data_IF_461473831286
#
_entry.id   IF_461473831286
#
_cell.length_a   1.000
_cell.length_b   1.000
_cell.length_c   1.000
_cell.angle_alpha   90.00
_cell.angle_beta   90.00
_cell.angle_gamma   90.00
#
_symmetry.space_group_name_H-M   'P 1'
#
loop_
_entity.id
_entity.type
_entity.pdbx_description
1 polymer ?
#
# COMPACT_ATOMS: atom_id res chain seq x y z
N UNK A 1 -29.30 -14.18 -10.34
CA UNK A 1 -27.70 -13.50 -10.39
C UNK A 1 -27.92 -11.88 -9.75
N UNK A 2 -27.73 -11.23 -8.56
CA UNK A 2 -28.05 -9.74 -8.66
C UNK A 2 -27.04 -8.74 -9.42
N UNK A 3 -27.84 -8.20 -10.52
CA UNK A 3 -27.07 -7.20 -10.97
C UNK A 3 -26.41 -6.38 -10.11
N UNK A 4 -24.92 -7.40 -9.93
CA UNK A 4 -23.48 -6.57 -8.76
C UNK A 4 -23.73 -4.78 -9.89
N UNK A 5 -24.50 -3.59 -9.74
CA UNK A 5 -24.52 -2.43 -10.03
C UNK A 5 -23.04 -1.53 -9.99
N UNK A 6 -21.89 -2.23 -10.40
CA UNK A 6 -20.51 -2.00 -10.12
C UNK A 6 -20.42 -0.68 -11.08
N UNK A 7 -19.55 0.29 -10.24
CA UNK A 7 -18.91 1.12 -10.69
C UNK A 7 -18.48 0.95 -11.78
N UNK A 8 -18.54 2.08 -13.36
CA UNK A 8 -17.41 2.11 -14.16
C UNK A 8 -15.90 2.24 -13.60
N UNK A 9 -15.16 1.15 -14.18
CA UNK A 9 -13.66 1.37 -13.71
C UNK A 9 -13.17 2.97 -14.14
N UNK A 10 -12.31 3.47 -13.36
CA UNK A 10 -11.71 4.36 -14.06
C UNK A 10 -10.22 3.92 -14.47
N UNK A 11 -9.65 4.96 -15.73
CA UNK A 11 -8.70 4.01 -16.51
C UNK A 11 -8.76 2.72 -17.24
N UNK A 12 -9.97 2.34 -17.27
CA UNK A 12 -10.42 1.25 -18.40
C UNK A 12 -10.09 1.41 -20.43
N UNK A 13 -10.89 0.65 -21.05
CA UNK A 13 -10.61 0.86 -22.11
C UNK A 13 -11.88 2.27 -22.75
N UNK A 14 -12.81 2.44 -22.10
CA UNK A 14 -13.59 3.69 -22.41
C UNK A 14 -13.65 4.73 -20.79
N UNK A 15 -12.29 4.40 -19.80
CA UNK A 15 -12.37 5.04 -18.85
C UNK A 15 -10.95 6.08 -19.03
N UNK A 16 -11.16 7.46 -18.52
CA UNK A 16 -10.32 8.24 -18.43
C UNK A 16 -9.52 9.00 -16.90
N UNK A 17 -8.40 8.64 -16.67
CA UNK A 17 -7.89 9.29 -15.17
C UNK A 17 -7.93 10.60 -14.93
N UNK A 18 -8.39 11.08 -15.61
CA UNK A 18 -9.03 12.78 -15.59
C UNK A 18 -9.93 12.47 -14.14
N UNK A 19 -10.98 11.91 -13.82
CA UNK A 19 -11.69 11.10 -13.14
C UNK A 19 -10.99 11.15 -11.47
N UNK A 20 -9.81 11.19 -11.78
CA UNK A 20 -8.70 11.08 -10.57
C UNK A 20 -8.43 12.61 -10.02
N UNK A 21 -8.52 13.06 -11.24
CA UNK A 21 -8.22 14.84 -10.71
C UNK A 21 -9.12 15.69 -9.54
N UNK A 22 -8.43 15.94 -8.34
CA UNK A 22 -9.32 16.49 -7.57
C UNK A 22 -10.09 15.51 -6.78
N UNK A 23 -10.53 14.15 -7.43
CA UNK A 23 -11.25 13.62 -6.40
C UNK A 23 -11.37 13.08 -4.76
N UNK A 24 -12.08 13.61 -4.21
CA UNK A 24 -12.12 13.65 -2.74
C UNK A 24 -12.62 12.40 -2.18
N UNK A 25 -12.09 12.29 -0.91
CA UNK A 25 -12.63 10.40 -0.36
C UNK A 25 -13.76 10.51 -0.60
N UNK A 26 -15.07 11.61 -0.07
CA UNK A 26 -16.52 11.41 -0.05
C UNK A 26 -17.37 10.96 -1.25
N UNK A 27 -16.82 11.41 -2.64
CA UNK A 27 -16.95 11.42 -4.18
C UNK A 27 -16.11 9.46 -4.41
N UNK A 28 -15.29 9.79 -4.06
CA UNK A 28 -14.78 8.56 -4.58
C UNK A 28 -15.44 7.18 -3.58
N UNK A 29 -15.94 7.84 -2.29
CA UNK A 29 -16.81 6.82 -1.91
C UNK A 29 -18.13 6.71 -2.16
N UNK A 30 -18.80 7.57 -2.34
CA UNK A 30 -20.23 7.62 -3.11
C UNK A 30 -20.13 7.29 -4.68
N UNK A 31 -19.09 7.15 -5.20
CA UNK A 31 -18.86 6.44 -6.32
C UNK A 31 -19.12 4.86 -6.11
N UNK A 32 -18.14 4.42 -5.64
CA UNK A 32 -17.97 3.55 -4.88
C UNK A 32 -19.18 2.28 -4.40
N UNK A 33 -20.02 3.01 -4.20
CA UNK A 33 -20.92 2.81 -3.07
C UNK A 33 -21.76 1.19 -3.52
N UNK A 34 -21.91 0.08 -2.66
CA UNK A 34 -22.53 -0.94 -3.36
C UNK A 34 -24.09 -0.93 -2.87
N UNK A 35 -25.38 -1.76 -3.63
CA UNK A 35 -26.98 -1.09 -3.28
C UNK A 35 -26.76 -2.17 -1.71
N UNK A 36 -25.93 -3.53 -1.49
CA UNK A 36 -26.14 -3.91 -0.66
C UNK A 36 -25.46 -3.47 0.88
N UNK A 37 -24.81 -2.13 0.30
CA UNK A 37 -23.60 -1.49 1.30
C UNK A 37 -22.28 -2.18 1.11
N UNK A 38 -21.38 -1.18 2.16
CA UNK A 38 -19.76 -1.38 1.10
C UNK A 38 -18.97 -0.63 0.20
N UNK A 39 -17.99 -0.66 -0.62
CA UNK A 39 -17.46 0.14 -1.29
C UNK A 39 -16.59 -0.68 -2.42
N UNK A 40 -16.67 -0.41 -3.27
CA UNK A 40 -16.21 -1.36 -4.54
C UNK A 40 -15.47 0.20 -5.61
N UNK A 41 -14.00 0.44 -5.46
CA UNK A 41 -13.50 1.27 -5.99
C UNK A 41 -12.56 0.68 -6.93
N UNK A 42 -12.63 0.43 -8.48
CA UNK A 42 -12.01 0.14 -9.43
C UNK A 42 -10.90 0.96 -9.99
N UNK A 43 -10.08 1.10 -10.03
CA UNK A 43 -8.90 2.29 -10.94
C UNK A 43 -8.11 1.24 -11.55
N UNK A 44 -7.87 0.73 -12.98
CA UNK A 44 -7.20 -0.04 -14.06
C UNK A 44 -5.94 1.15 -14.70
N UNK A 45 -5.10 0.10 -15.35
CA UNK A 45 -4.21 0.75 -15.88
C UNK A 45 -2.83 1.02 -14.75
N UNK A 46 -1.89 0.03 -14.09
CA UNK A 46 -0.86 0.21 -13.96
C UNK A 46 0.28 0.93 -14.96
N UNK A 47 0.85 2.09 -14.22
CA UNK A 47 1.83 2.83 -15.48
C UNK A 47 0.66 4.13 -16.16
N UNK A 48 -0.61 3.75 -15.96
CA UNK A 48 -1.49 4.89 -16.84
C UNK A 48 -2.46 5.55 -16.14
N UNK A 49 -2.97 5.08 -14.83
CA UNK A 49 -3.90 5.51 -13.70
C UNK A 49 -3.18 5.32 -12.42
N UNK A 50 -2.70 4.65 -12.18
CA UNK A 50 -1.61 4.17 -11.05
C UNK A 50 -0.51 3.86 -10.97
N UNK A 51 0.05 5.15 -10.55
CA UNK A 51 1.64 4.79 -10.33
C UNK A 51 1.42 3.81 -9.50
N UNK A 52 2.38 2.56 -9.71
CA UNK A 52 2.84 1.72 -8.62
C UNK A 52 4.40 2.01 -8.19
N UNK A 53 4.57 2.65 -7.02
CA UNK A 53 6.20 2.71 -6.84
C UNK A 53 6.42 0.89 -6.20
N UNK A 54 6.32 0.49 -7.00
CA UNK A 54 7.74 -0.68 -7.09
C UNK A 54 9.03 -0.82 -7.28
N UNK A 55 9.96 -0.94 -6.56
CA UNK A 55 11.27 -0.96 -6.10
C UNK A 55 11.53 -2.33 -5.96
N UNK A 56 12.15 -3.22 -7.15
CA UNK A 56 13.28 -4.07 -6.77
C UNK A 56 14.25 -4.13 -5.46
N UNK A 57 15.00 -3.63 -4.72
CA UNK A 57 15.92 -3.77 -3.80
C UNK A 57 15.18 -3.37 -2.79
N UNK A 58 14.02 -3.19 -2.76
CA UNK A 58 13.53 -2.80 -1.32
C UNK A 58 12.23 -4.46 -1.35
N UNK A 59 12.96 -5.37 -1.43
CA UNK A 59 12.76 -6.87 -1.32
C UNK A 59 12.91 -7.49 -0.07
N UNK A 60 12.07 -7.61 1.07
CA UNK A 60 12.50 -8.22 2.09
C UNK A 60 13.63 -9.66 1.85
N UNK A 61 13.79 -10.52 1.82
CA UNK A 61 14.49 -11.58 1.20
C UNK A 61 16.03 -10.81 0.28
N UNK A 62 16.92 -10.78 0.32
CA UNK A 62 18.37 -10.67 -0.42
C UNK A 62 19.35 -12.17 -0.36
N UNK A 63 20.01 -11.60 -0.93
CA UNK A 63 21.54 -12.50 -0.45
C UNK A 63 22.08 -12.19 0.76
N UNK A 64 22.36 -11.01 1.19
CA UNK A 64 23.13 -10.92 2.11
C UNK A 64 22.06 -10.81 3.52
N UNK A 65 20.71 -10.89 3.63
CA UNK A 65 19.46 -10.68 4.72
C UNK A 65 18.59 -10.96 4.19
N UNK A 66 17.47 -10.84 5.37
CA UNK A 66 16.03 -10.95 5.20
C UNK A 66 15.81 -9.66 5.94
N UNK A 67 14.48 -9.13 5.89
CA UNK A 67 13.87 -8.25 6.48
C UNK A 67 13.57 -8.93 8.14
N UNK A 68 13.65 -9.45 8.97
CA UNK A 68 12.76 -10.05 9.95
C UNK A 68 13.78 -9.56 11.06
N UNK A 69 13.26 -9.32 12.28
CA UNK A 69 14.01 -8.55 13.55
C UNK A 69 15.04 -9.93 13.73
N UNK A 70 16.03 -8.89 14.16
CA UNK A 70 17.42 -10.54 14.19
C UNK A 70 18.06 -10.98 12.90
N UNK A 71 17.37 -10.78 12.05
CA UNK A 71 18.39 -11.59 10.92
C UNK A 71 19.48 -10.86 10.43
N UNK A 72 20.04 -11.39 9.55
CA UNK A 72 21.37 -10.95 8.90
C UNK A 72 20.99 -9.25 7.89
N UNK A 73 22.17 -8.54 8.65
CA UNK A 73 21.21 -7.28 7.52
C UNK A 73 19.95 -6.70 7.84
N UNK A 74 19.02 -7.50 8.60
CA UNK A 74 17.39 -6.61 9.01
C UNK A 74 17.48 -5.33 9.13
N UNK A 75 18.51 -4.90 10.08
CA UNK A 75 18.04 -3.59 10.25
C UNK A 75 17.97 -2.55 9.08
N UNK A 76 19.76 -2.79 8.11
CA UNK A 76 19.62 -2.05 7.24
C UNK A 76 18.25 -2.13 6.36
N UNK A 77 18.07 -3.12 5.59
CA UNK A 77 17.04 -3.49 4.71
C UNK A 77 15.69 -2.65 4.91
N UNK A 78 15.50 -2.85 6.65
CA UNK A 78 14.33 -2.05 7.07
C UNK A 78 14.68 -0.42 6.87
N UNK A 79 15.44 0.02 7.14
CA UNK A 79 16.16 1.33 7.20
C UNK A 79 15.70 1.76 5.63
N UNK A 80 16.32 1.19 4.77
CA UNK A 80 15.99 1.16 3.44
C UNK A 80 14.52 1.60 3.33
N UNK A 81 13.43 0.47 3.33
CA UNK A 81 12.19 0.30 3.19
C UNK A 81 11.37 2.23 3.58
N UNK A 82 12.41 2.17 4.99
CA UNK A 82 11.40 3.57 5.94
C UNK A 82 11.72 4.61 5.23
N UNK A 83 13.13 4.49 4.81
CA UNK A 83 13.85 5.64 3.84
C UNK A 83 13.42 6.14 2.49
N UNK A 84 12.60 4.53 1.51
CA UNK A 84 11.77 5.04 0.97
C UNK A 84 10.64 5.43 0.99
N UNK A 85 9.61 5.09 2.18
CA UNK A 85 8.46 5.65 2.23
C UNK A 85 8.74 7.24 2.66
N UNK A 86 9.64 7.32 3.55
CA UNK A 86 9.62 8.74 3.80
C UNK A 86 10.10 9.69 2.71
N UNK A 87 10.73 9.56 1.72
CA UNK A 87 11.54 9.78 0.78
C UNK A 87 10.22 9.77 -0.25
N UNK A 88 9.87 9.43 -0.46
CA UNK A 88 8.43 9.20 -1.97
C UNK A 88 7.22 9.77 -1.23
N UNK A 89 6.76 10.39 0.06
CA UNK A 89 6.11 11.04 0.71
C UNK A 89 6.35 12.74 0.41
N UNK A 90 7.35 12.89 -0.11
CA UNK A 90 7.91 14.22 -0.55
C UNK A 90 7.77 14.48 -1.75
N UNK A 91 7.30 13.72 -2.58
CA UNK A 91 6.91 13.63 -3.65
C UNK A 91 5.55 14.18 -4.47
N UNK A 92 5.21 15.74 -4.64
CA UNK A 92 3.82 15.55 -5.20
C UNK A 92 3.54 14.73 -6.18
N UNK A 93 2.34 14.08 -6.01
CA UNK A 93 1.16 13.27 -7.01
C UNK A 93 1.13 14.11 -7.94
N UNK A 94 1.18 13.56 -9.15
CA UNK A 94 0.53 13.94 -10.30
C UNK A 94 -1.64 13.81 -10.30
N UNK A 95 -2.18 15.12 -10.44
CA UNK A 95 -3.76 15.15 -9.95
C UNK A 95 -4.42 14.19 -11.09
N UNK A 96 -4.10 13.45 -11.94
CA UNK A 96 -4.54 12.57 -12.75
C UNK A 96 -3.94 11.21 -12.87
N UNK A 97 -3.90 10.95 -11.43
CA UNK A 97 -3.46 9.22 -11.43
C UNK A 97 -3.49 9.15 -9.77
N UNK A 98 -3.26 7.60 -9.60
CA UNK A 98 -3.49 7.36 -8.49
C UNK A 98 -2.38 6.98 -7.63
N UNK A 99 -1.44 7.72 -6.72
CA UNK A 99 0.29 7.43 -6.79
C UNK A 99 0.15 6.83 -5.09
N UNK A 100 0.42 5.93 -5.18
CA UNK A 100 0.72 4.80 -4.19
C UNK A 100 2.43 4.77 -2.98
N UNK A 101 1.96 4.78 -1.88
CA UNK A 101 3.56 4.90 -1.31
C UNK A 101 2.92 3.06 -0.52
N UNK A 102 4.22 2.28 -1.01
CA UNK A 102 4.19 1.16 -0.55
C UNK A 102 4.84 1.00 0.66
N UNK A 103 4.30 1.11 1.79
CA UNK A 103 4.45 0.57 3.03
C UNK A 103 4.56 -0.64 3.50
N UNK A 104 5.16 -1.68 2.79
CA UNK A 104 4.88 -3.10 3.33
C UNK A 104 6.23 -3.60 2.71
N UNK A 105 6.67 -5.17 2.56
CA UNK A 105 7.20 -5.98 2.07
C UNK A 105 6.65 -5.69 0.67
N UNK A 106 7.83 -5.97 -0.65
CA UNK A 106 7.72 -6.02 -1.95
C UNK A 106 8.49 -7.42 -1.86
N UNK A 107 8.42 -8.38 -3.06
CA UNK A 107 8.69 -9.47 -3.41
C UNK A 107 9.19 -9.78 -4.84
N UNK A 108 9.83 -9.79 -5.35
CA UNK A 108 10.52 -10.22 -6.68
C UNK A 108 10.20 -12.17 -6.70
N UNK A 109 10.54 -12.72 -7.72
CA UNK A 109 9.83 -14.33 -7.54
C UNK A 109 11.72 -15.13 -7.08
N UNK A 110 12.89 -14.46 -6.98
CA UNK A 110 13.94 -14.53 -5.91
C UNK A 110 13.28 -14.79 -4.40
N UNK A 111 12.91 -13.73 -3.94
CA UNK A 111 12.36 -13.09 -3.06
C UNK A 111 11.43 -14.31 -2.57
N UNK A 112 10.28 -14.13 -3.16
CA UNK A 112 9.47 -15.32 -3.41
C UNK A 112 9.69 -17.01 -2.64
N UNK A 113 10.77 -17.31 -3.23
CA UNK A 113 11.51 -18.59 -3.56
C UNK A 113 12.11 -18.59 -2.15
N UNK A 114 12.87 -17.49 -1.57
CA UNK A 114 13.56 -17.45 -0.13
C UNK A 114 12.54 -17.51 0.73
N UNK A 115 11.55 -16.84 0.70
CA UNK A 115 10.44 -16.84 1.34
C UNK A 115 9.90 -18.08 1.58
N UNK A 116 9.68 -19.06 1.08
CA UNK A 116 9.15 -20.47 0.83
C UNK A 116 10.21 -20.86 1.73
N UNK A 117 11.50 -21.16 1.63
CA UNK A 117 12.73 -21.83 2.38
C UNK A 117 12.96 -21.70 3.51
N UNK A 118 12.28 -20.01 3.59
CA UNK A 118 12.34 -19.58 5.62
C UNK A 118 10.88 -19.89 5.62
N UNK A 119 10.51 -20.77 5.53
CA UNK A 119 9.04 -21.40 5.83
C UNK A 119 8.21 -20.15 6.42
N UNK A 120 8.43 -18.98 5.85
CA UNK A 120 7.60 -17.61 5.98
C UNK A 120 6.33 -16.99 5.00
N UNK A 121 6.35 -16.22 5.43
CA UNK A 121 4.99 -15.80 4.30
C UNK A 121 4.65 -13.85 4.68
N UNK A 122 4.22 -13.19 3.50
CA UNK A 122 4.43 -11.80 3.33
C UNK A 122 3.27 -11.37 4.51
N UNK A 123 2.50 -12.27 5.30
CA UNK A 123 1.96 -11.87 6.36
C UNK A 123 2.92 -12.03 7.82
N UNK A 124 3.62 -13.30 7.57
CA UNK A 124 4.24 -13.21 8.95
C UNK A 124 5.89 -12.53 8.56
N UNK A 125 6.04 -11.95 7.70
CA UNK A 125 7.46 -10.80 7.12
C UNK A 125 7.08 -9.71 7.93
N UNK A 126 5.44 -9.04 7.24
CA UNK A 126 5.23 -7.84 7.99
C UNK A 126 4.99 -7.91 9.23
N UNK A 127 4.77 -8.89 9.80
CA UNK A 127 4.72 -9.16 11.81
C UNK A 127 6.40 -9.19 12.19
N UNK A 128 7.19 -9.92 11.69
CA UNK A 128 8.56 -10.16 12.13
C UNK A 128 9.23 -9.06 12.11
N UNK A 129 8.92 -8.20 11.09
CA UNK A 129 10.00 -7.09 10.52
C UNK A 129 9.16 -5.65 11.49
N UNK A 130 8.13 -6.29 12.10
CA UNK A 130 7.49 -4.73 12.58
C UNK A 130 6.94 -3.44 11.76
N UNK A 131 7.25 -3.84 10.38
CA UNK A 131 7.26 -2.59 9.47
C UNK A 131 5.81 -2.07 9.61
N UNK A 132 4.71 -2.35 9.98
CA UNK A 132 3.63 -1.70 10.17
C UNK A 132 3.43 -0.73 11.64
N UNK A 133 4.24 -1.19 12.37
CA UNK A 133 4.78 -0.56 13.73
C UNK A 133 5.34 0.38 13.22
N UNK A 134 6.35 0.15 12.41
CA UNK A 134 7.41 1.29 12.49
C UNK A 134 6.91 2.58 11.47
N UNK A 135 6.27 2.02 10.36
CA UNK A 135 5.19 3.07 9.12
C UNK A 135 4.60 4.03 10.08
N UNK A 136 4.14 3.54 10.65
CA UNK A 136 2.94 4.47 12.06
C UNK A 136 3.59 5.73 12.54
N UNK A 137 4.77 5.28 12.49
CA UNK A 137 5.60 6.89 13.19
C UNK A 137 6.03 7.69 12.33
N UNK A 138 6.00 7.16 11.13
CA UNK A 138 6.20 8.08 9.79
C UNK A 138 5.03 8.97 9.37
N UNK A 139 3.17 8.37 9.70
CA UNK A 139 2.42 8.79 9.19
C UNK A 139 2.28 10.27 9.31
N UNK A 140 2.99 10.80 10.84
CA UNK A 140 2.63 12.04 11.11
C UNK A 140 3.49 13.22 10.08
N UNK A 141 4.26 12.48 9.26
CA UNK A 141 5.42 13.40 8.79
C UNK A 141 5.53 12.98 7.32
N UNK A 142 4.07 12.00 6.90
CA UNK A 142 3.78 12.11 5.30
C UNK A 142 3.42 13.72 4.91
N UNK A 143 3.61 14.43 3.79
CA UNK A 143 3.14 15.46 2.76
C UNK A 143 2.09 15.31 2.30
N UNK A 144 2.68 14.15 1.16
CA UNK A 144 2.22 13.88 0.02
C UNK A 144 1.72 12.87 -0.63
N UNK A 145 0.51 12.24 0.13
CA UNK A 145 0.02 11.07 0.10
C UNK A 145 -0.86 10.75 -0.18
N UNK A 146 -1.67 10.42 -1.38
CA UNK A 146 -2.54 10.22 -2.30
C UNK A 146 -3.37 8.54 -1.68
N UNK A 147 -2.13 7.68 -1.22
CA UNK A 147 -2.89 6.31 -1.16
C UNK A 147 -1.65 5.51 -0.49
N UNK A 148 -1.81 4.92 0.38
CA UNK A 148 -0.36 4.28 1.43
C UNK A 148 -1.18 3.26 1.82
N UNK A 149 -0.13 2.36 1.16
CA UNK A 149 -0.42 0.48 1.27
C UNK A 149 -0.11 -0.08 2.57
N UNK A 150 -0.35 -0.95 3.12
CA UNK A 150 0.12 -1.46 4.52
C UNK A 150 -0.47 -3.54 4.52
N UNK A 151 0.44 -3.64 4.96
CA UNK A 151 -0.07 -5.86 4.56
C UNK A 151 -0.64 -5.89 6.08
N UNK A 152 -1.74 -6.27 6.03
CA UNK A 152 -2.36 -6.93 7.43
C UNK A 152 -2.27 -5.72 8.06
N UNK A 153 -3.03 -4.58 8.07
CA UNK A 153 -3.15 -3.70 8.89
C UNK A 153 -3.50 -4.09 10.23
N UNK A 154 -4.13 -4.94 10.51
CA UNK A 154 -5.08 -5.69 11.64
C UNK A 154 -5.03 -6.94 11.79
N UNK A 155 -3.27 -7.22 12.75
CA UNK A 155 -2.98 -8.24 12.83
C UNK A 155 -4.03 -9.52 13.44
N UNK A 156 -4.15 -10.41 12.88
CA UNK A 156 -5.27 -11.17 13.68
C UNK A 156 -6.74 -10.44 13.99
N UNK A 157 -7.34 -9.67 13.34
CA UNK A 157 -8.50 -9.19 13.11
C UNK A 157 -8.70 -7.85 13.53
N UNK A 158 -9.93 -6.88 13.77
CA UNK A 158 -10.50 -5.52 13.82
C UNK A 158 -9.90 -5.29 15.46
N UNK A 159 -9.57 -5.76 16.45
CA UNK A 159 -8.64 -5.70 17.96
C UNK A 159 -8.02 -5.23 17.67
N UNK A 160 -6.96 -6.15 16.54
CA UNK A 160 -5.71 -5.29 16.97
C UNK A 160 -5.44 -4.47 15.80
N UNK A 161 -5.68 -3.82 14.90
CA UNK A 161 -5.66 -2.67 14.33
C UNK A 161 -4.89 -1.60 14.76
N UNK A 162 -3.70 -1.11 13.74
CA UNK A 162 -2.98 -0.32 13.86
C UNK A 162 -3.95 1.26 14.05
N UNK A 163 -4.32 1.08 15.37
CA UNK A 163 -4.90 2.27 15.93
C UNK A 163 -4.03 3.68 15.65
N UNK A 164 -4.69 4.48 14.79
CA UNK A 164 -3.80 5.72 13.96
C UNK A 164 -3.83 6.06 12.50
N UNK A 165 -3.82 4.28 11.57
CA UNK A 165 -4.12 4.66 10.22
C UNK A 165 -5.59 5.01 9.93
N UNK A 166 -6.59 4.45 10.62
CA UNK A 166 -8.01 4.91 10.19
C UNK A 166 -7.95 6.26 10.58
N UNK A 167 -7.34 6.74 11.44
CA UNK A 167 -7.42 8.57 11.99
C UNK A 167 -6.52 9.50 11.06
N UNK A 168 -5.41 8.90 10.71
CA UNK A 168 -4.58 10.12 9.86
C UNK A 168 -4.43 9.42 8.17
N UNK A 169 -4.99 8.32 7.83
CA UNK A 169 -5.04 7.97 6.89
C UNK A 169 -5.78 8.00 5.84
N UNK A 170 -7.45 8.60 6.60
CA UNK A 170 -8.69 8.97 6.29
C UNK A 170 -9.19 10.06 5.94
N UNK A 171 -8.33 11.30 6.53
CA UNK A 171 -8.52 12.82 5.74
C UNK A 171 -7.51 13.46 5.22
N UNK A 172 -7.09 12.57 4.31
CA UNK A 172 -6.35 13.04 3.34
C UNK A 172 -6.82 12.80 1.84
N UNK A 173 -8.13 13.03 1.06
CA UNK A 173 -8.52 13.43 0.13
C UNK A 173 -9.19 14.12 0.09
#
# INVERSE_FOLDING_TARGET
>A
MANLNLMQSIGGPSGSCSKLDGLRLSEAKEMAKLGGGGHIFVVEGEGTCVEANWVQSLTCYRDDGDCRIGSKNSKAINEELFNYVNSTSYRKPRSDRLFTIQAHWQYNQNAIVKMILAGSSVLEDSLRSEVNKNVLSLVPQLKDTNFFQVDNACYYGVRNCIDGISDHVLPLL
#
